data_IF_876692688265
#
_entry.id   IF_876692688265
#
_cell.length_a   1.000
_cell.length_b   1.000
_cell.length_c   1.000
_cell.angle_alpha   90.00
_cell.angle_beta   90.00
_cell.angle_gamma   90.00
#
_symmetry.space_group_name_H-M   'P 1'
#
loop_
_entity.id
_entity.type
_entity.pdbx_description
1 polymer ?
#
# COMPACT_ATOMS: atom_id res chain seq x y z
N UNK A 1 18.60 -16.09 -2.01
CA UNK A 1 17.38 -15.12 -3.58
C UNK A 1 18.10 -14.20 -2.65
N UNK A 2 18.43 -13.06 -3.00
CA UNK A 2 19.25 -11.49 -3.12
C UNK A 2 18.27 -11.06 -3.20
N UNK A 3 17.19 -10.10 -2.15
CA UNK A 3 15.85 -9.16 -1.93
C UNK A 3 16.95 -7.92 -1.90
N UNK A 4 16.99 -7.19 -2.82
CA UNK A 4 16.95 -5.36 -2.77
C UNK A 4 16.52 -5.06 -1.77
N UNK A 5 16.95 -3.88 -1.27
CA UNK A 5 15.88 -2.99 -0.59
C UNK A 5 15.89 -1.47 -1.20
N UNK A 6 14.65 -1.52 -1.82
CA UNK A 6 14.50 -0.36 -2.69
C UNK A 6 13.96 0.76 -1.58
N UNK A 7 14.17 2.05 -1.87
CA UNK A 7 13.56 3.36 -0.87
C UNK A 7 13.01 4.07 -2.10
N UNK A 8 11.59 4.58 -1.58
CA UNK A 8 11.01 5.70 -2.37
C UNK A 8 10.78 6.69 -1.88
N UNK A 9 10.88 7.73 -2.17
CA UNK A 9 10.61 8.84 -1.51
C UNK A 9 8.87 9.34 -1.84
N UNK A 10 7.90 9.58 -1.03
CA UNK A 10 6.94 10.11 -1.21
C UNK A 10 6.55 11.51 -1.38
N UNK A 11 7.13 12.53 -0.95
CA UNK A 11 7.25 13.67 -1.23
C UNK A 11 6.69 14.26 -2.80
N UNK A 12 5.39 14.86 -2.78
CA UNK A 12 4.80 15.00 -3.83
C UNK A 12 4.09 14.56 -5.46
N UNK A 13 4.43 13.26 -4.98
CA UNK A 13 3.69 12.28 -5.16
C UNK A 13 2.30 11.43 -4.96
N UNK A 14 1.43 11.44 -5.87
CA UNK A 14 0.27 10.89 -5.90
C UNK A 14 0.11 9.34 -5.56
N UNK A 15 -0.69 9.36 -4.07
CA UNK A 15 -0.72 8.33 -3.42
C UNK A 15 -0.56 6.51 -4.33
N UNK A 16 -1.81 7.18 -5.10
CA UNK A 16 -1.83 5.61 -6.22
C UNK A 16 -0.61 5.45 -7.13
N UNK A 17 -0.34 6.25 -7.60
CA UNK A 17 1.55 5.88 -8.44
C UNK A 17 2.60 5.63 -7.46
N UNK A 18 2.84 5.78 -6.25
CA UNK A 18 3.56 5.43 -5.30
C UNK A 18 2.91 3.97 -4.88
N UNK A 19 1.67 3.78 -4.32
CA UNK A 19 1.24 2.12 -4.76
C UNK A 19 1.60 1.33 -5.62
N UNK A 20 1.03 1.70 -6.59
CA UNK A 20 1.93 0.85 -8.23
C UNK A 20 3.22 0.61 -8.14
N UNK A 21 3.97 1.58 -8.05
CA UNK A 21 5.28 1.45 -8.16
C UNK A 21 5.75 0.36 -6.84
N UNK A 22 5.07 0.58 -5.54
CA UNK A 22 5.36 -0.33 -4.21
C UNK A 22 5.03 -1.51 -4.61
N UNK A 23 4.10 -2.08 -5.24
CA UNK A 23 3.79 -3.04 -5.55
C UNK A 23 4.01 -4.18 -6.58
N UNK A 24 4.75 -3.37 -7.75
CA UNK A 24 5.49 -4.10 -8.51
C UNK A 24 6.62 -4.42 -8.36
N UNK A 25 7.27 -3.35 -7.03
CA UNK A 25 8.56 -3.90 -6.70
C UNK A 25 8.29 -5.25 -5.85
N UNK A 26 7.02 -5.14 -5.22
CA UNK A 26 7.02 -6.01 -3.81
C UNK A 26 6.54 -7.51 -4.70
N UNK A 27 6.02 -7.40 -5.83
CA UNK A 27 6.06 -8.69 -6.58
C UNK A 27 6.72 -9.07 -7.26
N UNK A 28 7.81 -8.05 -7.53
CA UNK A 28 9.31 -8.81 -8.11
C UNK A 28 9.13 -8.51 -9.74
N UNK A 29 8.25 -7.95 -10.04
CA UNK A 29 7.80 -8.05 -11.64
C UNK A 29 8.70 -7.35 -12.22
N UNK A 30 9.10 -6.39 -11.51
CA UNK A 30 10.84 -5.71 -12.81
C UNK A 30 11.72 -6.64 -12.45
N UNK A 31 12.01 -7.55 -12.25
CA UNK A 31 13.48 -9.07 -12.37
C UNK A 31 12.64 -9.91 -13.56
N UNK A 32 13.66 -10.17 -14.24
CA UNK A 32 13.43 -11.08 -15.58
C UNK A 32 12.93 -12.89 -15.25
N UNK A 33 12.96 -12.75 -13.77
CA UNK A 33 13.07 -14.18 -13.45
C UNK A 33 11.50 -14.36 -12.39
N UNK A 34 10.71 -13.29 -13.39
CA UNK A 34 9.43 -13.37 -12.22
C UNK A 34 8.32 -14.55 -12.63
N UNK A 35 8.26 -15.40 -11.75
CA UNK A 35 7.00 -16.48 -11.82
C UNK A 35 5.69 -15.91 -10.55
N UNK A 36 4.63 -16.02 -11.31
CA UNK A 36 3.69 -15.94 -10.60
C UNK A 36 3.10 -16.68 -9.13
N UNK A 37 3.84 -17.71 -9.13
CA UNK A 37 3.72 -18.44 -7.80
C UNK A 37 4.93 -18.51 -6.71
N UNK A 38 5.80 -18.05 -7.13
CA UNK A 38 7.00 -17.96 -6.45
C UNK A 38 7.25 -16.69 -5.76
N UNK A 39 7.99 -16.36 -4.75
CA UNK A 39 7.97 -14.54 -4.39
C UNK A 39 9.09 -14.39 -4.31
N UNK A 40 9.82 -13.63 -4.90
CA UNK A 40 11.13 -13.56 -5.25
C UNK A 40 10.81 -11.94 -5.54
N UNK A 41 10.09 -11.25 -4.91
CA UNK A 41 10.01 -9.24 -4.88
C UNK A 41 11.05 -9.07 -3.96
N UNK A 42 11.21 -7.58 -3.60
CA UNK A 42 12.11 -6.69 -3.05
C UNK A 42 11.58 -6.17 -1.71
N UNK A 43 12.51 -5.83 -1.16
CA UNK A 43 11.83 -4.72 0.07
C UNK A 43 11.82 -3.49 -0.51
N UNK A 44 10.43 -3.06 0.42
CA UNK A 44 9.72 -1.75 -0.48
C UNK A 44 10.40 -0.58 1.13
N UNK A 45 10.90 0.17 1.45
CA UNK A 45 10.92 1.55 2.23
C UNK A 45 10.20 2.36 1.87
N UNK A 46 9.33 3.11 2.27
CA UNK A 46 8.83 4.69 1.91
C UNK A 46 8.88 5.94 2.91
N UNK A 47 10.02 6.91 2.26
CA UNK A 47 10.45 7.60 3.35
C UNK A 47 9.16 8.67 2.82
N UNK A 48 9.15 9.70 3.92
CA UNK A 48 8.84 10.89 4.10
C UNK A 48 6.89 10.77 3.06
N UNK A 49 6.21 9.91 3.96
CA UNK A 49 4.73 9.51 3.82
C UNK A 49 4.60 10.83 3.94
N UNK A 50 4.23 11.63 5.11
CA UNK A 50 3.76 12.77 5.33
C UNK A 50 3.15 13.69 4.37
N UNK A 51 4.00 13.82 3.14
CA UNK A 51 4.10 14.93 2.71
C UNK A 51 3.72 14.44 1.13
N UNK A 52 2.72 13.36 1.18
CA UNK A 52 2.04 12.73 -0.12
C UNK A 52 0.82 13.32 -0.79
N UNK A 53 0.86 13.41 -1.89
CA UNK A 53 -0.02 14.43 -2.65
C UNK A 53 -1.58 13.73 -2.74
N UNK A 54 -2.71 14.10 -2.34
CA UNK A 54 -4.11 13.92 -2.82
C UNK A 54 -4.56 14.86 -3.72
N UNK A 55 -4.99 14.53 -4.71
CA UNK A 55 -6.11 15.33 -5.55
C UNK A 55 -6.99 15.60 -5.25
N UNK A 56 -7.60 16.64 -5.39
CA UNK A 56 -8.99 17.03 -5.30
C UNK A 56 -9.67 17.13 -4.24
N UNK A 57 -10.78 16.54 -3.77
CA UNK A 57 -11.55 16.68 -2.59
C UNK A 57 -11.22 14.94 -1.95
N UNK A 58 -10.27 14.63 -2.33
CA UNK A 58 -10.04 12.83 -1.53
C UNK A 58 -10.26 12.84 -0.36
N UNK A 59 -9.95 13.80 0.45
CA UNK A 59 -9.25 13.95 1.63
C UNK A 59 -10.79 13.94 2.36
N UNK A 60 -11.63 14.48 1.83
CA UNK A 60 -12.90 14.56 2.64
C UNK A 60 -14.15 13.61 2.03
N UNK A 61 -13.83 13.67 0.94
CA UNK A 61 -14.82 12.48 -0.19
C UNK A 61 -14.78 10.98 -0.13
N UNK A 62 -13.51 10.56 0.06
CA UNK A 62 -12.94 9.17 0.03
C UNK A 62 -13.25 8.55 1.16
N UNK A 63 -14.14 7.65 1.68
CA UNK A 63 -14.70 6.83 2.47
C UNK A 63 -14.04 5.29 2.73
N UNK A 64 -13.25 4.71 3.37
CA UNK A 64 -13.17 3.83 3.73
C UNK A 64 -13.88 2.96 5.01
N UNK A 65 -14.57 2.08 4.54
CA UNK A 65 -15.47 0.55 4.82
C UNK A 65 -14.92 -0.26 5.36
N UNK A 66 -15.03 -0.74 6.64
CA UNK A 66 -14.96 -1.77 7.35
C UNK A 66 -16.09 -2.29 7.75
N UNK A 67 -16.94 -3.16 7.13
CA UNK A 67 -17.79 -4.31 8.14
C UNK A 67 -17.47 -5.08 8.81
N UNK A 68 -18.25 -4.97 10.05
CA UNK A 68 -17.90 -5.92 11.14
C UNK A 68 -19.53 -7.07 10.93
N UNK A 69 -19.15 -8.30 10.90
CA UNK A 69 -19.72 -9.47 10.84
C UNK A 69 -21.15 -9.85 11.33
N UNK A 70 -21.43 -8.50 12.76
CA UNK A 70 -22.69 -8.35 12.89
C UNK A 70 -23.48 -7.18 12.11
N UNK A 71 -25.11 -7.41 11.37
CA UNK A 71 -25.80 -6.67 10.66
C UNK A 71 -25.98 -5.48 11.70
N UNK A 72 -25.85 -4.25 10.40
CA UNK A 72 -26.15 -2.35 11.26
C UNK A 72 -24.59 -1.95 11.61
N UNK A 73 -24.01 -2.89 11.88
CA UNK A 73 -22.00 -2.47 12.27
C UNK A 73 -21.43 -2.08 11.01
N UNK A 74 -21.77 -1.02 10.25
CA UNK A 74 -20.53 -0.94 9.50
C UNK A 74 -19.77 0.52 10.01
N UNK A 75 -18.43 0.69 9.80
CA UNK A 75 -17.46 1.27 10.35
C UNK A 75 -17.24 1.89 9.39
N UNK A 76 -17.31 3.22 8.91
CA UNK A 76 -16.43 4.43 7.79
C UNK A 76 -16.01 5.62 8.62
N UNK A 77 -14.65 5.73 7.80
CA UNK A 77 -13.94 7.03 8.40
C UNK A 77 -13.14 7.58 7.17
N UNK A 78 -13.43 8.77 6.80
CA UNK A 78 -12.92 9.62 5.47
C UNK A 78 -10.77 9.00 5.70
N UNK A 79 -10.61 9.48 4.15
CA UNK A 79 -8.83 9.60 3.92
C UNK A 79 -8.63 10.26 5.00
N UNK A 80 -8.72 11.58 5.05
CA UNK A 80 -7.90 13.02 5.96
C UNK A 80 -8.37 12.32 7.66
N UNK A 81 -9.11 11.78 7.96
CA UNK A 81 -9.34 10.88 9.23
C UNK A 81 -8.51 9.71 9.85
N UNK A 82 -8.32 9.10 9.05
CA UNK A 82 -7.72 7.66 8.24
C UNK A 82 -5.86 8.06 8.50
N UNK A 83 -5.70 9.28 7.84
CA UNK A 83 -4.41 9.74 7.29
C UNK A 83 -4.05 10.45 8.28
N UNK A 84 -4.72 11.04 9.18
CA UNK A 84 -4.38 11.66 10.22
C UNK A 84 -3.83 10.61 11.61
N UNK A 85 -4.81 10.10 12.05
CA UNK A 85 -4.66 8.73 13.13
C UNK A 85 -3.53 8.00 12.49
N UNK A 86 -3.68 7.29 11.38
CA UNK A 86 -2.93 6.33 10.82
C UNK A 86 -2.39 6.05 9.61
N UNK A 87 -1.15 6.86 9.46
CA UNK A 87 -1.05 7.42 7.81
C UNK A 87 -0.74 6.26 7.68
N UNK A 88 0.20 5.28 7.46
CA UNK A 88 0.60 4.12 7.45
C UNK A 88 -0.71 3.11 6.91
N UNK A 89 -1.53 3.10 7.55
CA UNK A 89 -2.59 2.24 7.14
C UNK A 89 -3.06 2.38 6.04
N UNK A 90 -3.09 4.11 5.08
CA UNK A 90 -3.46 4.37 4.23
C UNK A 90 -2.98 3.87 2.89
N UNK A 91 -1.45 3.84 3.02
CA UNK A 91 -0.64 3.30 2.01
C UNK A 91 -0.54 1.45 1.93
N UNK A 92 -0.85 1.16 3.24
CA UNK A 92 -0.97 -0.32 3.53
C UNK A 92 -2.40 -1.06 2.65
N UNK A 93 -3.54 -0.12 2.11
CA UNK A 93 -4.63 -1.42 2.13
C UNK A 93 -4.16 -0.26 0.64
N UNK A 94 -3.70 0.96 0.38
CA UNK A 94 -3.39 0.57 -1.30
C UNK A 94 -3.21 -0.05 -1.97
N UNK A 95 -1.69 -0.56 -1.70
CA UNK A 95 -0.84 -1.59 -1.91
C UNK A 95 -1.57 -2.83 -1.89
N UNK A 96 -2.06 -3.43 -0.67
CA UNK A 96 -2.73 -4.58 -0.55
C UNK A 96 -3.80 -4.81 -1.77
N UNK A 97 -4.19 -3.69 -1.98
CA UNK A 97 -5.60 -3.82 -3.00
C UNK A 97 -4.94 -4.33 -4.43
N UNK A 98 -3.57 -3.51 -4.66
CA UNK A 98 -2.85 -3.98 -5.43
C UNK A 98 -2.28 -5.40 -6.16
N UNK A 99 -1.87 -6.14 -4.89
CA UNK A 99 -1.64 -7.54 -4.92
C UNK A 99 -2.57 -8.64 -4.80
N UNK A 100 -1.97 -9.67 -5.96
CA UNK A 100 -2.78 -10.80 -6.03
C UNK A 100 -3.54 -11.42 -4.69
N UNK A 101 -4.68 -11.57 -5.07
CA UNK A 101 -5.15 -12.38 -3.79
C UNK A 101 -4.90 -13.72 -3.19
N UNK A 102 -4.32 -14.09 -2.54
CA UNK A 102 -3.35 -15.23 -2.67
C UNK A 102 -2.99 -15.63 -1.33
N UNK A 103 -1.91 -16.93 -0.95
CA UNK A 103 -1.34 -16.81 -0.54
C UNK A 103 0.07 -16.30 0.17
N UNK A 104 0.44 -15.60 -0.78
CA UNK A 104 1.81 -15.16 -1.17
C UNK A 104 1.49 -13.79 -0.38
N UNK A 105 0.13 -12.88 -0.96
CA UNK A 105 0.04 -11.67 -0.24
C UNK A 105 0.56 -11.07 1.02
N UNK A 106 0.21 -12.15 1.88
CA UNK A 106 1.00 -11.83 3.57
C UNK A 106 2.06 -11.54 3.62
N UNK A 107 2.80 -12.65 3.09
CA UNK A 107 4.07 -12.19 3.00
C UNK A 107 4.76 -11.07 1.99
N UNK A 108 4.36 -11.02 0.95
CA UNK A 108 4.46 -9.50 0.27
C UNK A 108 4.51 -8.40 0.64
N UNK A 109 2.93 -8.33 1.65
CA UNK A 109 2.93 -6.84 2.07
C UNK A 109 3.94 -6.66 3.61
N UNK A 110 4.38 -7.61 4.32
CA UNK A 110 5.11 -7.60 5.52
C UNK A 110 6.56 -7.39 4.73
N UNK A 111 6.89 -6.78 3.34
CA UNK A 111 8.18 -6.49 2.92
C UNK A 111 7.96 -5.18 3.00
N UNK A 112 7.12 -4.12 2.67
CA UNK A 112 6.28 -3.02 2.75
C UNK A 112 6.99 -2.28 4.14
N UNK A 113 7.80 -1.20 4.26
CA UNK A 113 8.03 -0.38 5.19
C UNK A 113 7.76 0.98 4.74
N UNK A 114 6.73 1.75 5.99
CA UNK A 114 7.32 3.10 5.83
C UNK A 114 7.54 3.55 7.52
N UNK A 115 8.77 4.65 6.70
CA UNK A 115 9.17 5.53 7.51
C UNK A 115 8.51 6.44 7.57
#
# INVERSE_FOLDING_TARGET
MDRKTHKLDAANISLGRLATKAAFLLMGKHKPSYVPYKDDGDFVIIENFEKIKFTGNKMDQKMYYRPTTRPGKLKSETLGSLFERRPKEVLRKAVLGMLPKNKLRAKMIKRLEVK
#
